data_IF_176935580847
#
_entry.id   IF_176935580847
#
_cell.length_a   1.000
_cell.length_b   1.000
_cell.length_c   1.000
_cell.angle_alpha   90.00
_cell.angle_beta   90.00
_cell.angle_gamma   90.00
#
_symmetry.space_group_name_H-M   'P 1'
#
loop_
_entity.id
_entity.type
_entity.pdbx_description
1 polymer ?
#
# COMPACT_ATOMS: atom_id res chain seq x y z
N UNK A 1 -13.18 83.08 -38.75
CA UNK A 1 -13.40 82.60 -40.03
C UNK A 1 -13.31 80.81 -39.25
N UNK A 2 -14.10 80.21 -40.18
CA UNK A 2 -15.11 79.25 -39.94
C UNK A 2 -14.45 77.81 -40.27
N UNK A 3 -13.99 76.78 -39.44
CA UNK A 3 -14.75 75.49 -39.89
C UNK A 3 -14.46 74.51 -38.79
N UNK A 4 -15.60 73.71 -39.16
CA UNK A 4 -15.85 72.46 -38.33
C UNK A 4 -15.45 71.35 -39.08
N UNK A 5 -15.65 70.06 -38.14
CA UNK A 5 -15.38 68.98 -38.62
C UNK A 5 -14.56 68.02 -37.34
N UNK A 6 -15.52 67.00 -36.97
CA UNK A 6 -16.73 66.02 -36.91
C UNK A 6 -16.50 64.44 -35.84
N UNK A 7 -17.62 64.32 -35.87
CA UNK A 7 -18.26 63.54 -34.42
C UNK A 7 -17.76 62.29 -34.81
N UNK A 8 -17.00 61.51 -35.07
CA UNK A 8 -17.23 59.92 -35.05
C UNK A 8 -17.56 58.85 -34.13
N UNK A 9 -18.38 58.60 -34.50
CA UNK A 9 -19.24 57.75 -33.39
C UNK A 9 -18.26 56.36 -33.19
N UNK A 10 -17.95 55.89 -32.04
CA UNK A 10 -16.97 54.80 -31.87
C UNK A 10 -18.55 53.89 -31.12
N UNK A 11 -18.43 53.00 -32.13
CA UNK A 11 -18.97 52.05 -31.91
C UNK A 11 -18.70 50.58 -31.47
N UNK A 12 -18.53 50.57 -29.87
CA UNK A 12 -17.84 49.85 -28.97
C UNK A 12 -18.60 48.31 -29.30
N UNK A 13 -18.30 47.79 -29.81
CA UNK A 13 -17.88 46.25 -30.19
C UNK A 13 -18.18 45.42 -28.75
N UNK A 14 -18.85 45.33 -28.43
CA UNK A 14 -18.48 43.78 -27.11
C UNK A 14 -17.77 42.65 -27.24
N UNK A 15 -16.81 42.52 -27.24
CA UNK A 15 -15.86 41.71 -27.11
C UNK A 15 -14.44 41.51 -26.76
N UNK A 16 -13.79 42.16 -25.61
CA UNK A 16 -12.69 42.34 -25.25
C UNK A 16 -12.12 42.56 -23.55
N UNK A 17 -12.84 41.73 -22.91
CA UNK A 17 -12.53 42.04 -21.49
C UNK A 17 -10.94 41.32 -21.22
N UNK A 18 -10.04 41.91 -21.58
CA UNK A 18 -8.60 41.96 -21.55
C UNK A 18 -8.61 42.72 -20.14
N UNK A 19 -8.06 41.98 -18.96
CA UNK A 19 -7.46 42.32 -18.00
C UNK A 19 -5.76 43.21 -18.00
N UNK A 20 -5.50 44.09 -17.94
CA UNK A 20 -4.28 44.76 -17.85
C UNK A 20 -3.17 44.02 -17.44
N UNK A 21 -3.20 43.11 -16.53
CA UNK A 21 -2.15 43.50 -15.33
C UNK A 21 -2.26 41.92 -14.72
N UNK A 22 -2.87 40.81 -15.54
CA UNK A 22 -2.97 39.38 -14.77
C UNK A 22 -2.33 38.41 -15.62
N UNK A 23 -0.94 37.86 -14.90
CA UNK A 23 -0.38 36.74 -15.86
C UNK A 23 -1.44 35.28 -14.88
N UNK A 24 -2.46 35.27 -14.87
CA UNK A 24 -3.40 34.37 -14.61
C UNK A 24 -4.26 33.50 -15.97
N UNK A 25 -3.83 32.13 -16.14
CA UNK A 25 -4.17 31.06 -16.99
C UNK A 25 -5.64 31.20 -17.28
N UNK A 26 -6.02 31.24 -15.61
CA UNK A 26 -7.69 31.51 -15.33
C UNK A 26 -8.68 32.71 -14.65
N UNK A 27 -8.71 33.41 -15.48
CA UNK A 27 -9.56 34.60 -15.45
C UNK A 27 -11.10 33.98 -15.62
N UNK A 28 -11.57 33.50 -14.62
CA UNK A 28 -13.57 32.95 -14.68
C UNK A 28 -13.60 33.98 -14.90
N UNK A 29 -14.42 34.39 -15.97
CA UNK A 29 -15.90 35.32 -16.00
C UNK A 29 -16.49 35.36 -14.87
N UNK A 30 -16.97 36.54 -14.00
CA UNK A 30 -17.76 36.28 -13.26
C UNK A 30 -18.98 35.71 -13.50
N UNK A 31 -19.18 34.64 -12.70
CA UNK A 31 -20.39 34.22 -12.77
C UNK A 31 -21.66 34.25 -13.87
N UNK A 32 -21.45 33.22 -14.80
CA UNK A 32 -22.56 33.46 -16.39
C UNK A 32 -23.63 33.56 -15.59
N UNK A 33 -24.55 34.39 -15.59
CA UNK A 33 -25.80 34.44 -15.78
C UNK A 33 -26.57 33.22 -16.47
N UNK A 34 -26.48 31.96 -15.64
CA UNK A 34 -26.97 30.83 -16.36
C UNK A 34 -28.48 30.72 -15.59
N UNK A 35 -29.06 32.17 -15.28
CA UNK A 35 -30.50 32.06 -15.27
C UNK A 35 -31.46 32.58 -15.79
N UNK A 36 -32.55 31.80 -16.38
CA UNK A 36 -33.64 31.97 -17.13
C UNK A 36 -33.59 33.14 -16.95
N UNK A 37 -33.82 33.69 -17.77
CA UNK A 37 -34.42 35.37 -17.80
C UNK A 37 -35.88 35.80 -16.67
N UNK A 38 -35.48 36.82 -16.49
CA UNK A 38 -36.81 37.14 -15.74
C UNK A 38 -38.68 36.87 -16.90
N UNK A 39 -37.91 37.17 -18.30
CA UNK A 39 -38.77 37.37 -19.16
C UNK A 39 -39.29 35.69 -19.83
N UNK A 40 -38.22 35.22 -19.47
CA UNK A 40 -38.70 33.95 -19.84
C UNK A 40 -39.10 32.34 -18.91
N UNK A 41 -38.68 33.30 -17.50
CA UNK A 41 -39.52 32.29 -16.43
C UNK A 41 -41.20 32.50 -16.42
N UNK A 42 -41.89 33.43 -17.22
CA UNK A 42 -43.01 33.64 -16.75
C UNK A 42 -44.02 32.24 -17.73
N UNK A 43 -42.76 31.73 -18.90
CA UNK A 43 -43.05 30.28 -19.64
C UNK A 43 -43.02 29.25 -18.86
N UNK A 44 -42.66 29.28 -17.90
CA UNK A 44 -42.53 28.23 -17.00
C UNK A 44 -43.79 27.53 -15.87
N UNK A 45 -44.37 29.31 -16.09
CA UNK A 45 -45.65 28.94 -14.97
C UNK A 45 -46.85 28.93 -16.09
N UNK A 46 -46.97 28.96 -17.24
CA UNK A 46 -47.89 29.18 -17.80
C UNK A 46 -47.85 28.15 -19.21
N UNK A 47 -49.32 27.76 -20.13
CA UNK A 47 -48.90 26.96 -21.03
C UNK A 47 -49.26 27.90 -22.53
N UNK A 48 -48.83 29.35 -22.12
CA UNK A 48 -48.95 30.21 -23.31
C UNK A 48 -48.12 30.27 -24.54
N UNK A 49 -47.89 30.12 -25.21
CA UNK A 49 -46.62 30.10 -26.44
C UNK A 49 -46.20 31.25 -26.62
N UNK A 50 -44.87 31.09 -26.97
CA UNK A 50 -43.79 32.49 -27.00
C UNK A 50 -44.03 32.91 -28.40
N UNK A 51 -44.06 34.24 -28.44
CA UNK A 51 -44.27 34.82 -29.86
C UNK A 51 -42.95 34.35 -30.67
N UNK A 52 -43.03 34.57 -31.93
CA UNK A 52 -41.88 34.27 -32.78
C UNK A 52 -40.79 34.74 -32.09
N UNK A 53 -40.78 36.38 -32.19
CA UNK A 53 -39.81 36.92 -32.00
C UNK A 53 -39.29 36.24 -30.51
N UNK A 54 -39.78 36.04 -29.45
CA UNK A 54 -39.17 35.41 -28.66
C UNK A 54 -39.04 34.13 -28.73
N UNK A 55 -38.80 33.51 -29.17
CA UNK A 55 -38.83 31.91 -29.55
C UNK A 55 -37.19 31.73 -30.33
N UNK A 56 -37.20 33.19 -31.50
CA UNK A 56 -35.49 33.14 -31.57
C UNK A 56 -34.40 33.58 -30.61
N UNK A 57 -34.89 34.22 -29.41
CA UNK A 57 -34.07 35.17 -28.48
C UNK A 57 -34.03 33.81 -27.07
N UNK A 58 -35.03 32.79 -27.14
CA UNK A 58 -35.06 32.11 -26.05
C UNK A 58 -33.84 30.85 -26.25
N UNK A 59 -34.16 30.48 -28.26
CA UNK A 59 -33.15 29.64 -28.91
C UNK A 59 -31.90 30.24 -28.51
N UNK A 60 -31.69 31.27 -28.85
CA UNK A 60 -30.30 32.01 -28.42
C UNK A 60 -29.54 31.72 -27.69
N UNK A 61 -30.29 31.88 -26.48
CA UNK A 61 -30.10 32.11 -25.19
C UNK A 61 -29.85 30.34 -24.97
N UNK A 62 -30.57 29.31 -25.16
CA UNK A 62 -30.11 28.01 -25.07
C UNK A 62 -29.33 28.08 -25.39
N UNK A 63 -28.55 27.90 -26.87
CA UNK A 63 -27.78 27.42 -27.56
C UNK A 63 -26.20 28.04 -26.96
N UNK A 64 -26.56 29.49 -26.38
CA UNK A 64 -25.37 29.99 -25.83
C UNK A 64 -24.82 28.98 -24.24
N UNK A 65 -26.19 28.60 -23.92
CA UNK A 65 -25.97 27.81 -22.71
C UNK A 65 -25.31 26.41 -23.04
N UNK A 66 -25.74 25.95 -23.95
CA UNK A 66 -25.61 24.48 -23.94
C UNK A 66 -24.04 24.55 -24.56
N UNK A 67 -23.49 25.31 -25.41
CA UNK A 67 -22.03 25.72 -25.95
C UNK A 67 -21.19 25.69 -24.96
N UNK A 68 -21.46 26.35 -23.67
CA UNK A 68 -21.00 26.60 -22.47
C UNK A 68 -20.68 25.26 -21.80
N UNK A 69 -21.86 24.54 -21.87
CA UNK A 69 -21.69 23.30 -21.36
C UNK A 69 -20.94 22.66 -21.78
N UNK A 70 -20.73 22.15 -22.52
CA UNK A 70 -19.58 21.87 -23.77
C UNK A 70 -18.07 22.03 -23.74
N UNK A 71 -18.10 23.40 -23.27
CA UNK A 71 -16.82 23.62 -23.25
C UNK A 71 -16.44 23.50 -21.59
N UNK A 72 -17.31 23.44 -20.33
CA UNK A 72 -17.18 23.00 -19.09
C UNK A 72 -16.54 21.63 -19.00
N UNK A 73 -17.58 20.74 -20.05
CA UNK A 73 -17.22 19.37 -20.02
C UNK A 73 -15.78 18.80 -20.27
N UNK A 74 -15.32 19.89 -21.49
CA UNK A 74 -14.51 19.65 -21.67
C UNK A 74 -12.92 20.15 -21.03
N UNK A 75 -13.34 20.85 -20.31
CA UNK A 75 -12.56 21.75 -19.51
C UNK A 75 -12.06 20.50 -17.89
N UNK A 76 -13.31 20.05 -17.85
CA UNK A 76 -13.53 18.57 -17.03
C UNK A 76 -12.49 17.87 -17.16
N UNK A 77 -12.78 17.44 -18.80
CA UNK A 77 -11.79 16.36 -18.85
C UNK A 77 -10.80 16.41 -19.21
N UNK A 78 -10.17 17.86 -19.46
CA UNK A 78 -8.66 18.01 -19.15
C UNK A 78 -8.00 18.09 -17.95
N UNK A 79 -9.05 18.91 -17.21
CA UNK A 79 -8.17 18.78 -15.85
C UNK A 79 -7.93 17.13 -14.96
N UNK A 80 -9.03 16.27 -15.40
CA UNK A 80 -8.89 15.07 -14.65
C UNK A 80 -7.79 14.49 -15.49
N UNK A 81 -7.76 14.22 -16.89
CA UNK A 81 -6.40 13.85 -17.50
C UNK A 81 -5.17 14.30 -16.74
N UNK A 82 -4.96 15.85 -16.16
CA UNK A 82 -4.08 15.78 -15.74
C UNK A 82 -3.62 15.86 -14.54
N UNK A 83 -5.05 15.68 -13.61
CA UNK A 83 -4.89 15.19 -12.13
C UNK A 83 -4.68 13.43 -12.23
N UNK A 84 -5.27 12.90 -13.40
CA UNK A 84 -4.59 11.48 -13.56
C UNK A 84 -3.06 10.80 -13.88
N UNK A 85 -2.62 12.15 -14.11
CA UNK A 85 -1.20 11.78 -15.33
C UNK A 85 -0.71 12.60 -13.59
N UNK A 86 -0.60 13.37 -12.92
CA UNK A 86 0.15 13.75 -11.38
C UNK A 86 0.08 12.48 -10.08
N UNK A 87 -1.57 12.08 -10.47
CA UNK A 87 -1.43 10.78 -9.57
C UNK A 87 -0.49 9.96 -9.57
N UNK A 88 -0.55 9.52 -11.00
CA UNK A 88 0.31 8.38 -11.34
C UNK A 88 1.83 9.26 -11.27
N UNK A 89 2.46 10.22 -11.69
CA UNK A 89 3.69 10.42 -11.23
C UNK A 89 3.92 10.38 -9.20
N UNK A 90 2.76 11.23 -8.90
CA UNK A 90 2.73 11.01 -7.42
C UNK A 90 3.41 9.39 -6.78
N UNK A 91 1.96 8.23 -7.50
CA UNK A 91 2.63 6.78 -7.36
C UNK A 91 3.76 6.31 -7.41
N UNK A 92 4.46 6.79 -8.12
CA UNK A 92 5.94 6.37 -9.42
C UNK A 92 6.69 7.16 -8.41
N UNK A 93 6.61 7.91 -7.41
CA UNK A 93 7.71 8.60 -6.49
C UNK A 93 7.48 8.34 -5.62
N UNK A 94 6.43 7.93 -4.71
CA UNK A 94 6.32 7.21 -3.36
C UNK A 94 6.61 5.47 -3.53
N UNK A 95 7.00 4.97 -4.69
CA UNK A 95 7.24 3.45 -4.89
C UNK A 95 8.89 3.62 -4.88
N UNK A 96 9.61 4.53 -5.42
CA UNK A 96 11.02 5.32 -5.64
C UNK A 96 11.34 5.40 -3.80
N UNK A 97 10.47 6.09 -3.11
CA UNK A 97 11.25 6.65 -1.94
C UNK A 97 11.13 5.50 -0.82
N UNK A 98 9.97 4.40 -0.85
CA UNK A 98 9.82 3.64 -0.36
C UNK A 98 11.50 2.29 -0.45
N UNK A 99 11.87 2.40 -1.79
CA UNK A 99 12.81 1.37 -2.41
C UNK A 99 14.46 2.13 -1.88
N UNK A 100 14.04 3.61 -1.74
CA UNK A 100 15.56 4.06 -1.17
C UNK A 100 15.27 4.02 0.52
N UNK A 101 14.23 3.94 0.94
CA UNK A 101 13.78 3.68 2.76
C UNK A 101 14.69 2.63 2.72
N UNK A 102 14.67 1.13 1.98
CA UNK A 102 14.70 0.02 2.19
C UNK A 102 16.43 -0.43 1.76
N UNK A 103 16.96 0.36 0.70
CA UNK A 103 18.23 0.49 0.69
C UNK A 103 18.91 1.53 1.76
N UNK A 104 18.63 2.43 2.41
CA UNK A 104 19.25 2.79 3.26
C UNK A 104 18.83 2.60 4.85
N UNK A 105 18.16 1.15 4.74
CA UNK A 105 17.79 0.77 5.95
C UNK A 105 19.01 0.53 7.25
N UNK A 106 18.59 0.46 8.21
CA UNK A 106 19.80 0.18 9.08
C UNK A 106 20.61 -0.99 9.25
N UNK A 107 19.56 -2.21 8.44
CA UNK A 107 19.54 -3.57 9.12
C UNK A 107 20.88 -3.51 7.61
N UNK A 108 20.87 -2.84 6.69
CA UNK A 108 21.94 -3.29 5.42
C UNK A 108 23.48 -2.65 6.14
N UNK A 109 23.57 -1.88 6.99
CA UNK A 109 24.64 -0.92 7.64
C UNK A 109 25.33 -1.50 8.13
N UNK A 110 24.40 -2.45 9.41
CA UNK A 110 24.78 -3.25 10.56
C UNK A 110 25.89 -4.16 10.10
N UNK A 111 27.40 -3.91 10.61
CA UNK A 111 28.30 -5.25 10.58
C UNK A 111 27.41 -6.67 11.61
N UNK A 112 27.78 -7.51 10.54
CA UNK A 112 27.30 -8.75 10.50
C UNK A 112 27.50 -9.34 12.23
N UNK A 113 28.76 -8.96 12.41
CA UNK A 113 29.13 -9.31 13.74
C UNK A 113 28.08 -8.73 15.17
N UNK A 114 27.66 -7.45 14.88
CA UNK A 114 26.52 -7.09 15.89
C UNK A 114 25.05 -8.24 15.47
N UNK A 115 24.62 -8.14 14.14
CA UNK A 115 23.57 -9.32 14.31
C UNK A 115 23.37 -10.37 15.17
N UNK A 116 24.78 -10.97 15.17
CA UNK A 116 25.38 -12.56 15.38
C UNK A 116 25.06 -12.44 17.29
N UNK A 117 25.41 -11.11 17.58
CA UNK A 117 25.37 -10.60 18.88
C UNK A 117 24.24 -10.13 19.89
N UNK A 118 23.34 -9.80 18.69
CA UNK A 118 21.89 -9.79 18.58
C UNK A 118 20.96 -11.14 19.05
N UNK A 119 20.81 -11.87 18.23
CA UNK A 119 20.87 -12.90 18.03
C UNK A 119 20.77 -13.88 18.85
N UNK A 120 22.30 -13.80 19.65
CA UNK A 120 22.71 -14.27 20.45
C UNK A 120 21.74 -14.24 22.20
N UNK A 121 21.58 -12.77 22.21
CA UNK A 121 21.04 -12.10 23.44
C UNK A 121 19.83 -12.98 23.06
N UNK A 122 19.10 -12.79 22.39
CA UNK A 122 17.12 -13.58 21.86
C UNK A 122 16.97 -14.92 22.40
N UNK A 123 18.53 -15.94 22.19
CA UNK A 123 18.45 -16.79 22.72
C UNK A 123 18.18 -17.15 24.07
N UNK A 124 18.90 -16.26 24.63
CA UNK A 124 19.17 -16.37 26.09
C UNK A 124 17.66 -16.03 27.18
N UNK A 125 16.93 -14.75 26.47
CA UNK A 125 15.67 -14.69 26.98
C UNK A 125 14.65 -15.95 26.70
N UNK A 126 14.83 -16.53 25.70
CA UNK A 126 13.62 -17.84 25.25
C UNK A 126 13.67 -19.33 25.95
N UNK A 127 14.90 -19.17 27.16
CA UNK A 127 15.39 -20.36 28.03
C UNK A 127 13.94 -20.78 29.05
N UNK A 128 12.64 -20.03 29.11
CA UNK A 128 11.31 -20.39 29.59
C UNK A 128 11.04 -22.01 29.15
N UNK A 129 11.28 -22.78 29.36
CA UNK A 129 11.57 -24.45 29.34
C UNK A 129 10.11 -24.94 29.37
N UNK A 130 8.96 -24.28 28.48
CA UNK A 130 7.84 -25.22 28.94
C UNK A 130 7.06 -24.92 27.02
N UNK A 131 8.08 -24.51 26.13
CA UNK A 131 7.21 -24.13 24.57
C UNK A 131 8.49 -25.04 23.62
N UNK A 132 7.70 -26.16 23.41
CA UNK A 132 8.29 -26.75 21.97
C UNK A 132 9.27 -26.00 20.92
N UNK A 133 10.55 -26.44 20.83
CA UNK A 133 11.65 -25.92 20.04
C UNK A 133 10.99 -26.35 18.39
N UNK A 134 9.95 -26.77 18.43
CA UNK A 134 9.39 -27.20 17.11
C UNK A 134 7.77 -26.18 16.79
N UNK A 135 7.83 -25.30 17.39
CA UNK A 135 7.07 -24.12 17.05
C UNK A 135 7.43 -22.75 16.33
N UNK A 136 6.78 -22.10 15.20
CA UNK A 136 7.11 -21.08 14.38
C UNK A 136 7.37 -20.07 15.22
N UNK A 137 6.90 -19.95 16.67
CA UNK A 137 7.09 -18.90 17.61
C UNK A 137 8.42 -18.70 17.89
N UNK A 138 9.03 -19.39 17.78
CA UNK A 138 10.02 -19.50 19.03
C UNK A 138 11.57 -18.83 18.20
N UNK A 139 12.54 -18.14 18.47
CA UNK A 139 13.19 -16.99 18.42
C UNK A 139 13.94 -17.35 17.07
N UNK A 140 14.29 -18.77 17.02
CA UNK A 140 15.42 -19.06 15.57
C UNK A 140 14.48 -18.92 14.38
N UNK A 141 12.91 -19.58 14.63
CA UNK A 141 12.29 -19.34 13.55
C UNK A 141 11.39 -18.22 13.49
N UNK A 142 11.25 -17.21 14.31
CA UNK A 142 11.23 -15.79 13.65
C UNK A 142 11.56 -15.35 13.02
N UNK A 143 13.43 -15.31 13.51
CA UNK A 143 14.13 -14.58 13.05
C UNK A 143 14.55 -15.09 11.30
N UNK A 144 14.34 -16.07 10.90
CA UNK A 144 14.57 -16.29 9.37
C UNK A 144 13.31 -15.76 8.47
N UNK A 145 12.39 -15.46 9.39
CA UNK A 145 11.31 -15.19 8.58
C UNK A 145 11.80 -13.63 8.47
N UNK A 146 12.05 -12.68 8.76
CA UNK A 146 12.08 -11.04 8.92
C UNK A 146 12.62 -11.03 7.64
N UNK A 147 14.33 -11.17 7.34
CA UNK A 147 14.33 -10.73 6.16
C UNK A 147 15.89 -11.70 5.07
N UNK A 148 16.04 -12.30 4.46
CA UNK A 148 17.23 -12.76 3.41
C UNK A 148 18.38 -12.65 4.18
N UNK A 149 18.58 -11.30 4.68
CA UNK A 149 20.37 -11.15 5.47
C UNK A 149 20.30 -12.09 7.06
N UNK A 150 18.71 -11.71 7.49
CA UNK A 150 18.61 -12.36 8.66
C UNK A 150 19.11 -14.25 8.57
N UNK A 151 17.94 -14.10 7.80
CA UNK A 151 18.13 -16.02 7.47
C UNK A 151 19.32 -16.22 7.24
N UNK A 152 19.89 -15.39 6.50
CA UNK A 152 21.73 -15.83 6.30
C UNK A 152 22.53 -16.00 7.57
N UNK A 153 22.39 -14.88 8.42
CA UNK A 153 23.60 -14.82 9.63
C UNK A 153 23.34 -16.19 10.60
N UNK A 154 21.40 -16.43 10.88
CA UNK A 154 20.71 -17.18 11.12
C UNK A 154 21.21 -19.21 11.13
N UNK A 155 21.43 -18.76 10.12
CA UNK A 155 21.55 -20.27 8.71
C UNK A 155 23.04 -20.86 9.66
N UNK A 156 23.78 -19.68 9.65
CA UNK A 156 25.25 -19.53 9.42
C UNK A 156 25.57 -19.21 11.91
N UNK A 157 24.55 -19.55 12.68
CA UNK A 157 24.67 -19.86 13.62
C UNK A 157 24.21 -20.93 14.20
N UNK A 158 25.07 -22.15 14.22
CA UNK A 158 24.32 -23.74 15.22
C UNK A 158 24.16 -23.25 16.02
N UNK A 159 24.46 -22.74 17.18
CA UNK A 159 24.53 -22.24 18.25
C UNK A 159 22.92 -21.83 18.64
N UNK A 160 22.48 -21.12 17.80
CA UNK A 160 20.00 -21.38 17.85
C UNK A 160 19.70 -22.44 17.75
N UNK A 161 20.61 -23.66 17.35
CA UNK A 161 19.72 -24.71 16.78
C UNK A 161 20.00 -25.74 17.93
N UNK A 162 21.11 -25.73 18.66
CA UNK A 162 21.01 -26.76 19.32
C UNK A 162 20.26 -27.40 20.09
N UNK A 163 19.05 -26.62 20.58
CA UNK A 163 18.66 -26.86 21.93
C UNK A 163 16.93 -27.41 21.09
N UNK A 164 16.42 -28.82 20.74
CA UNK A 164 16.01 -29.01 20.79
C UNK A 164 14.95 -29.39 21.76
N UNK A 165 13.77 -28.66 22.11
CA UNK A 165 12.25 -29.26 23.19
C UNK A 165 11.33 -29.74 22.32
N UNK A 166 11.05 -31.16 22.66
CA UNK A 166 9.69 -31.48 21.60
C UNK A 166 8.60 -31.83 23.18
N UNK A 167 7.32 -31.27 23.19
CA UNK A 167 6.29 -31.36 23.55
C UNK A 167 5.17 -32.11 22.68
N UNK A 168 5.51 -33.36 23.43
CA UNK A 168 4.59 -34.62 22.34
C UNK A 168 2.72 -33.95 22.56
N UNK A 169 2.99 -33.67 23.84
CA UNK A 169 1.42 -33.34 23.80
C UNK A 169 0.47 -32.13 23.14
N UNK A 170 1.62 -31.51 22.43
CA UNK A 170 1.13 -30.22 21.35
C UNK A 170 1.22 -30.87 20.09
N UNK A 171 2.26 -31.46 19.53
CA UNK A 171 2.02 -32.21 18.79
C UNK A 171 0.74 -33.46 18.75
N UNK A 172 0.36 -34.09 19.47
CA UNK A 172 -0.27 -35.46 19.34
C UNK A 172 -2.10 -34.53 19.68
N UNK A 173 -2.38 -33.77 19.98
CA UNK A 173 -3.24 -32.83 19.99
C UNK A 173 -4.27 -32.32 19.26
N UNK A 174 -2.80 -32.79 17.95
CA UNK A 174 -3.57 -31.43 16.55
C UNK A 174 -4.04 -32.01 15.18
N UNK A 175 -3.53 -33.77 15.24
CA UNK A 175 -3.64 -34.06 14.15
C UNK A 175 -2.56 -34.48 13.28
N UNK A 176 -3.10 -35.35 12.08
CA UNK A 176 -1.70 -35.65 11.09
C UNK A 176 -0.93 -34.94 10.84
N UNK A 177 -1.47 -33.32 10.34
CA UNK A 177 -0.75 -32.55 9.89
C UNK A 177 0.37 -31.67 10.48
N UNK A 178 0.19 -31.43 12.07
CA UNK A 178 1.25 -31.00 12.87
C UNK A 178 2.17 -31.65 12.96
N UNK A 179 2.00 -32.99 13.02
CA UNK A 179 3.11 -34.22 13.05
C UNK A 179 4.07 -33.89 11.82
N UNK A 180 3.20 -33.77 10.89
CA UNK A 180 4.60 -33.58 9.40
C UNK A 180 5.30 -32.09 9.56
N UNK A 181 4.09 -31.10 9.77
CA UNK A 181 4.92 -30.00 10.47
C UNK A 181 6.46 -30.21 11.43
N UNK A 182 5.81 -30.82 12.45
CA UNK A 182 6.93 -30.85 13.47
C UNK A 182 8.57 -31.98 13.15
N UNK A 183 7.74 -32.94 11.95
CA UNK A 183 8.78 -33.62 11.25
C UNK A 183 9.91 -33.12 10.76
N UNK A 184 9.49 -31.65 9.68
CA UNK A 184 10.05 -30.94 8.83
C UNK A 184 11.00 -30.23 9.38
N UNK A 185 10.34 -28.98 10.50
CA UNK A 185 10.85 -28.07 11.60
C UNK A 185 12.21 -29.33 12.49
N UNK A 186 12.07 -30.17 13.18
CA UNK A 186 12.96 -31.23 13.66
C UNK A 186 14.36 -31.42 12.78
N UNK A 187 13.95 -32.43 11.14
CA UNK A 187 14.83 -32.28 10.58
C UNK A 187 15.56 -31.02 10.40
N UNK A 188 15.11 -29.60 9.90
CA UNK A 188 15.57 -28.30 9.37
C UNK A 188 16.29 -28.11 10.89
N UNK A 189 15.93 -27.90 11.73
CA UNK A 189 16.72 -27.55 13.11
C UNK A 189 18.26 -28.62 13.66
N UNK A 190 18.15 -29.87 13.17
CA UNK A 190 18.99 -31.06 13.59
C UNK A 190 20.09 -30.36 12.16
N UNK A 191 19.60 -30.06 10.83
CA UNK A 191 20.58 -29.51 9.81
C UNK A 191 21.34 -28.49 10.33
N UNK A 192 20.75 -27.60 10.50
CA UNK A 192 21.15 -26.33 11.12
C UNK A 192 21.91 -26.42 12.22
N UNK A 193 21.78 -27.39 13.18
CA UNK A 193 22.94 -27.29 14.67
C UNK A 193 23.92 -27.80 14.55
N UNK A 194 24.32 -28.10 12.77
CA UNK A 194 25.61 -28.74 12.72
C UNK A 194 26.74 -28.19 12.62
N UNK A 195 27.88 -28.25 13.09
CA UNK A 195 28.19 -29.24 13.88
C UNK A 195 28.41 -29.47 15.24
N UNK A 196 27.76 -28.88 15.89
CA UNK A 196 27.47 -28.47 17.26
C UNK A 196 26.46 -29.75 17.70
N UNK A 197 26.79 -30.42 19.19
CA UNK A 197 26.39 -30.83 19.88
C UNK A 197 25.19 -30.37 20.29
N UNK A 198 23.79 -31.33 20.15
CA UNK A 198 22.44 -30.60 20.58
C UNK A 198 21.94 -31.76 22.26
N UNK A 199 21.34 -30.45 22.92
CA UNK A 199 20.50 -30.93 24.13
C UNK A 199 19.16 -31.41 23.27
N UNK A 200 18.61 -32.61 23.59
CA UNK A 200 17.24 -32.84 23.32
C UNK A 200 16.10 -33.04 24.54
N UNK A 201 15.41 -31.99 24.82
CA UNK A 201 14.27 -32.32 25.99
C UNK A 201 13.30 -32.97 25.48
N UNK A 202 12.07 -33.75 26.03
CA UNK A 202 10.83 -34.07 25.53
C UNK A 202 10.14 -34.22 26.78
N UNK A 203 8.84 -34.07 26.63
CA UNK A 203 8.27 -33.79 27.29
C UNK A 203 6.69 -34.78 26.82
N UNK A 204 6.24 -35.54 27.84
CA UNK A 204 4.82 -36.14 27.50
C UNK A 204 4.14 -36.65 28.71
N UNK A 205 2.67 -35.93 29.21
CA UNK A 205 2.01 -35.68 30.17
C UNK A 205 1.35 -37.23 30.34
N UNK A 206 1.47 -38.33 28.72
CA UNK A 206 0.98 -39.40 29.01
C UNK A 206 1.82 -40.98 28.48
N UNK A 207 2.10 -41.94 28.54
CA UNK A 207 2.61 -42.95 27.69
C UNK A 207 2.02 -43.08 26.48
N UNK A 208 0.83 -43.39 26.07
CA UNK A 208 0.09 -43.40 24.93
C UNK A 208 0.98 -42.45 23.98
N UNK A 209 0.94 -41.07 24.24
CA UNK A 209 1.30 -40.30 23.70
C UNK A 209 3.31 -39.96 23.34
N UNK A 210 3.68 -40.89 24.31
CA UNK A 210 5.27 -41.37 24.10
C UNK A 210 5.22 -41.90 22.84
N UNK A 211 4.69 -43.10 22.48
CA UNK A 211 4.34 -44.14 21.66
C UNK A 211 3.70 -43.16 20.06
N UNK A 212 3.20 -42.10 20.17
CA UNK A 212 3.16 -41.63 18.89
C UNK A 212 4.94 -40.84 18.32
N UNK A 213 5.19 -40.34 19.63
CA UNK A 213 6.63 -39.07 19.77
C UNK A 213 7.58 -40.38 18.90
N UNK A 214 7.43 -41.97 18.45
CA UNK A 214 8.78 -43.02 17.96
C UNK A 214 8.98 -42.06 16.48
N UNK A 215 7.80 -42.02 15.85
CA UNK A 215 8.92 -41.32 14.65
C UNK A 215 9.89 -39.79 14.42
N UNK A 216 9.38 -38.93 15.85
CA UNK A 216 10.21 -38.17 16.00
C UNK A 216 11.93 -38.85 16.44
N UNK A 217 11.84 -39.52 17.36
CA UNK A 217 12.91 -40.31 17.90
C UNK A 217 13.75 -41.08 17.14
N UNK A 218 13.23 -41.63 15.84
CA UNK A 218 13.72 -41.91 14.94
C UNK A 218 14.82 -40.91 14.03
N UNK A 219 14.16 -39.79 13.83
CA UNK A 219 14.71 -38.92 13.34
C UNK A 219 16.07 -38.64 13.95
N UNK A 220 15.64 -38.07 15.24
CA UNK A 220 16.98 -38.10 16.26
C UNK A 220 18.17 -38.64 15.90
N UNK A 221 17.71 -40.25 16.54
CA UNK A 221 18.52 -40.75 16.24
C UNK A 221 19.29 -41.49 14.78
N UNK A 222 18.76 -41.10 13.66
CA UNK A 222 19.38 -41.55 12.40
C UNK A 222 20.18 -40.24 12.14
N UNK A 223 20.31 -39.27 12.81
CA UNK A 223 20.63 -37.64 12.81
C UNK A 223 22.54 -37.74 13.87
N UNK A 224 21.79 -38.74 14.82
CA UNK A 224 23.24 -38.49 15.97
C UNK A 224 24.35 -39.85 15.65
N UNK A 225 23.73 -41.02 14.12
CA UNK A 225 24.70 -42.30 13.91
C UNK A 225 25.68 -41.68 12.75
N UNK A 226 25.60 -40.10 12.60
CA UNK A 226 26.67 -39.77 11.24
C UNK A 226 27.32 -38.89 11.85
#
# INVERSE_FOLDING_TARGET
>A
MRTARSAASIRTTASDYRCPNCVCSFCRPPESNAVISAQNKIFLRSNAAPADAQIVHIQDARNRMSKRLDALEEQIHAYMSTLFALQKEKTKMETALKGYKLILSPARRMPVELWYNIFQMCKSDATDSSSSSLSAAVVPWSLVQVCSLWRAIVNDMPQLWTDVGINLDRIGGTGATSLHQAKYLLQEQLQRSKPLPISVSVDASTLTIFKLGSSLLSIIQSNLSR
#
